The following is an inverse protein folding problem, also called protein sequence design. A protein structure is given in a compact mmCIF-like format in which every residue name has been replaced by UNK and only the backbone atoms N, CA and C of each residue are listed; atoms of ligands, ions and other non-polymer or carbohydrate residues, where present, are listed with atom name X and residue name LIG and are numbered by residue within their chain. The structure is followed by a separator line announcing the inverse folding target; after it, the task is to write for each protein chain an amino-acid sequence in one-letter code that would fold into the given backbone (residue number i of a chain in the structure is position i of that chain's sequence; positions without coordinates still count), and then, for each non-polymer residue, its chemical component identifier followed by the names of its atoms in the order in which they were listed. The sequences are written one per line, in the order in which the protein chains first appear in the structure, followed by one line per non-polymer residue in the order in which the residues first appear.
data_IF_142120276215
#
_entry.id   IF_142120276215
#
_cell.length_a   1.000
_cell.length_b   1.000
_cell.length_c   1.000
_cell.angle_alpha   90.00
_cell.angle_beta   90.00
_cell.angle_gamma   90.00
#
_symmetry.space_group_name_H-M   'P 1'
#
loop_
_entity.id
_entity.type
_entity.pdbx_description
1 polymer ?
#
# COMPACT_ATOMS: atom_id res chain seq x y z
N UNK A 1 17.69 4.16 11.11
CA UNK A 1 16.09 4.59 11.64
C UNK A 1 15.76 5.79 12.79
N UNK A 2 16.04 5.83 13.55
CA UNK A 2 15.90 6.78 14.47
C UNK A 2 15.57 8.48 13.49
N UNK A 3 17.35 8.69 13.46
CA UNK A 3 17.35 9.71 12.99
C UNK A 3 16.88 10.40 11.81
N UNK A 4 16.38 9.09 11.02
CA UNK A 4 15.23 9.50 9.66
C UNK A 4 13.87 9.93 9.94
N UNK A 5 13.10 9.01 10.92
CA UNK A 5 12.00 10.05 11.36
C UNK A 5 11.78 11.03 12.12
N UNK A 6 13.27 11.51 12.83
CA UNK A 6 13.13 12.73 13.21
C UNK A 6 13.13 13.85 12.78
N UNK A 7 13.83 13.91 11.32
CA UNK A 7 14.18 14.89 10.55
C UNK A 7 12.58 15.10 9.55
N UNK A 8 11.69 14.00 9.67
CA UNK A 8 10.29 14.22 8.83
C UNK A 8 9.48 14.84 10.14
N UNK A 9 9.85 14.81 11.01
CA UNK A 9 9.00 15.26 12.58
C UNK A 9 9.16 16.60 12.51
N UNK A 10 10.78 16.92 12.73
CA UNK A 10 11.11 18.66 12.51
C UNK A 10 10.70 19.46 12.00
N UNK A 11 10.80 18.58 10.63
CA UNK A 11 10.09 19.96 9.31
C UNK A 11 8.79 19.91 9.35
N UNK A 12 7.94 19.54 10.15
CA UNK A 12 6.62 19.93 10.36
C UNK A 12 6.67 20.78 11.04
N UNK A 13 7.18 21.71 11.73
CA UNK A 13 7.35 22.31 13.19
C UNK A 13 7.23 24.05 13.14
N UNK A 14 7.95 24.03 11.10
CA UNK A 14 8.34 25.88 11.13
C UNK A 14 8.76 26.35 9.78
N UNK A 15 7.01 26.84 10.05
CA UNK A 15 6.57 27.52 9.11
C UNK A 15 5.23 28.45 9.31
N UNK A 16 5.31 29.71 8.83
CA UNK A 16 4.87 31.06 9.34
C UNK A 16 3.25 30.83 8.93
N UNK A 17 2.53 31.59 9.59
CA UNK A 17 0.97 31.66 9.46
C UNK A 17 0.89 32.64 8.52
N UNK A 18 0.34 31.90 6.88
CA UNK A 18 -0.28 32.99 6.54
C UNK A 18 -1.73 32.40 6.12
N UNK A 19 -2.77 33.00 6.14
CA UNK A 19 -4.25 32.75 6.20
C UNK A 19 -4.24 31.73 4.30
N UNK A 20 -4.02 30.79 4.56
CA UNK A 20 -4.11 29.74 3.33
C UNK A 20 -5.31 29.15 3.41
N UNK A 21 -6.60 29.43 2.22
CA UNK A 21 -7.93 28.60 1.64
C UNK A 21 -6.90 27.39 1.48
N UNK A 22 -7.81 26.29 2.23
CA UNK A 22 -7.43 24.81 2.06
C UNK A 22 -7.64 24.77 0.46
N UNK A 23 -6.68 23.76 -0.13
CA UNK A 23 -5.69 23.33 -1.23
C UNK A 23 -7.31 22.47 -1.84
N UNK A 24 -7.94 21.88 -0.94
CA UNK A 24 -8.98 20.92 -1.53
C UNK A 24 -10.35 21.13 -1.05
N UNK A 25 -11.19 20.68 -1.76
CA UNK A 25 -12.81 20.93 -1.94
C UNK A 25 -13.39 19.48 -2.24
N UNK A 26 -13.97 18.92 -0.89
CA UNK A 26 -14.53 17.67 -1.00
C UNK A 26 -16.27 17.94 -1.62
N UNK A 27 -16.48 17.22 -2.38
CA UNK A 27 -18.09 17.40 -3.37
C UNK A 27 -18.58 16.30 -3.41
N UNK A 28 -19.78 16.60 -2.08
CA UNK A 28 -20.67 15.32 -1.59
C UNK A 28 -20.64 14.54 -2.88
N UNK A 29 -21.35 14.89 -3.84
CA UNK A 29 -21.82 14.00 -4.78
C UNK A 29 -20.81 13.30 -5.73
N UNK A 30 -19.15 13.81 -5.79
CA UNK A 30 -18.02 12.92 -6.36
C UNK A 30 -17.66 12.28 -4.99
N UNK A 31 -17.81 12.11 -3.68
CA UNK A 31 -17.07 11.45 -2.80
C UNK A 31 -17.94 10.11 -2.49
N UNK A 32 -19.55 9.91 -3.20
CA UNK A 32 -20.24 8.85 -3.57
C UNK A 32 -19.51 7.92 -4.23
N UNK A 33 -18.98 8.56 -5.42
CA UNK A 33 -18.28 7.48 -6.54
C UNK A 33 -16.89 6.70 -5.97
N UNK A 34 -15.88 7.50 -5.44
CA UNK A 34 -15.03 6.86 -4.65
C UNK A 34 -15.30 5.84 -3.44
N UNK A 35 -16.27 6.50 -2.58
CA UNK A 35 -16.79 5.26 -1.81
C UNK A 35 -17.91 4.18 -1.93
N UNK A 36 -18.41 4.87 -2.89
CA UNK A 36 -19.55 3.84 -3.63
C UNK A 36 -18.38 2.27 -4.34
N UNK A 37 -17.69 2.67 -5.08
CA UNK A 37 -17.02 2.03 -6.08
C UNK A 37 -16.07 1.44 -5.33
N UNK A 38 -15.05 1.96 -4.28
CA UNK A 38 -14.42 1.33 -2.82
C UNK A 38 -15.19 -0.07 -2.50
N UNK A 39 -16.04 0.91 -2.23
CA UNK A 39 -17.31 -0.37 -1.48
C UNK A 39 -17.99 -1.73 -2.62
N UNK A 40 -18.17 -1.29 -3.16
CA UNK A 40 -18.87 -2.28 -4.02
C UNK A 40 -17.34 -3.17 -4.71
N UNK A 41 -16.47 -2.92 -4.77
CA UNK A 41 -15.31 -3.33 -5.35
C UNK A 41 -14.30 -4.78 -4.34
N UNK A 42 -14.77 -4.19 -2.85
CA UNK A 42 -14.65 -4.79 -2.01
C UNK A 42 -15.83 -5.71 -1.57
N UNK A 43 -17.07 -5.58 -1.63
CA UNK A 43 -18.05 -6.40 -1.48
C UNK A 43 -17.75 -7.57 -2.94
N UNK A 44 -17.59 -7.28 -3.82
CA UNK A 44 -17.45 -8.08 -5.08
C UNK A 44 -16.27 -9.06 -4.68
N UNK A 45 -15.23 -8.38 -4.37
CA UNK A 45 -13.78 -9.09 -4.16
C UNK A 45 -14.30 -10.36 -2.68
N UNK A 46 -15.47 -10.26 -2.28
CA UNK A 46 -15.71 -11.07 -1.11
C UNK A 46 -16.56 -12.38 -1.84
N UNK A 47 -17.58 -11.67 -2.82
CA UNK A 47 -18.03 -13.00 -3.43
C UNK A 47 -17.39 -13.62 -4.64
N UNK A 48 -16.24 -13.00 -5.05
CA UNK A 48 -14.95 -13.62 -5.50
C UNK A 48 -14.12 -15.01 -4.45
N UNK A 49 -14.07 -14.46 -3.66
CA UNK A 49 -13.45 -15.13 -2.24
C UNK A 49 -13.88 -16.48 -2.18
N UNK A 50 -15.24 -16.49 -2.45
CA UNK A 50 -15.79 -17.91 -2.14
C UNK A 50 -15.22 -19.10 -3.02
N UNK A 51 -15.12 -18.38 -4.42
CA UNK A 51 -14.73 -19.59 -5.36
C UNK A 51 -13.18 -20.17 -4.84
N UNK A 52 -12.32 -19.04 -4.37
CA UNK A 52 -10.99 -19.30 -3.76
C UNK A 52 -10.43 -20.76 -3.35
N UNK A 53 -10.00 -21.83 -4.13
CA UNK A 53 -9.95 -23.00 -3.58
C UNK A 53 -8.35 -23.35 -3.75
N UNK A 54 -7.84 -23.94 -2.19
CA UNK A 54 -6.30 -24.07 -1.99
C UNK A 54 -5.87 -24.75 -3.00
N UNK A 55 -4.88 -25.06 -3.86
CA UNK A 55 -4.10 -26.19 -4.35
C UNK A 55 -4.06 -26.98 -3.45
N UNK A 56 -3.95 -28.78 -3.94
CA UNK A 56 -4.03 -29.71 -3.51
C UNK A 56 -2.42 -29.62 -3.54
N UNK A 57 -1.90 -31.20 -2.43
CA UNK A 57 -0.52 -31.76 -2.63
C UNK A 57 -0.10 -31.93 -3.52
N UNK A 58 -0.86 -32.52 -4.82
CA UNK A 58 -0.29 -32.77 -6.16
C UNK A 58 0.02 -31.76 -6.75
N UNK A 59 -0.68 -31.12 -6.90
CA UNK A 59 -0.85 -28.95 -7.45
C UNK A 59 0.42 -28.77 -7.01
N UNK A 60 0.76 -28.61 -5.62
CA UNK A 60 1.92 -27.87 -5.29
C UNK A 60 3.10 -28.84 -5.29
N UNK A 61 3.28 -30.45 -5.50
CA UNK A 61 4.06 -30.78 -5.75
C UNK A 61 4.51 -30.90 -7.72
N UNK A 62 3.72 -30.68 -8.13
CA UNK A 62 3.54 -30.03 -9.43
C UNK A 62 4.73 -28.95 -9.78
N UNK A 63 4.53 -27.84 -8.96
CA UNK A 63 4.74 -27.02 -9.01
C UNK A 63 6.28 -26.38 -9.13
N UNK A 64 6.47 -25.72 -10.49
CA UNK A 64 7.91 -25.71 -11.46
C UNK A 64 8.61 -24.40 -10.98
N UNK A 65 10.09 -24.44 -10.68
CA UNK A 65 10.27 -22.95 -10.20
C UNK A 65 10.70 -22.56 -11.31
N UNK A 66 11.06 -23.12 -12.76
CA UNK A 66 12.02 -22.47 -14.28
C UNK A 66 10.69 -21.66 -14.92
N UNK A 67 9.29 -22.36 -14.57
CA UNK A 67 8.44 -21.45 -14.98
C UNK A 67 8.04 -20.20 -14.44
N UNK A 68 8.75 -19.87 -13.60
CA UNK A 68 8.73 -18.41 -13.04
C UNK A 68 9.83 -17.71 -13.26
N UNK A 69 10.01 -16.66 -14.23
CA UNK A 69 10.70 -15.55 -14.86
C UNK A 69 12.27 -15.27 -13.74
N UNK A 70 12.95 -15.52 -13.97
CA UNK A 70 14.22 -15.37 -13.48
C UNK A 70 14.55 -14.35 -12.61
N UNK A 71 13.70 -13.45 -12.76
CA UNK A 71 14.01 -11.59 -12.14
C UNK A 71 12.95 -12.03 -10.51
N UNK A 72 12.22 -12.83 -10.36
CA UNK A 72 11.00 -13.32 -9.26
C UNK A 72 11.45 -14.14 -8.73
N UNK A 73 12.12 -15.37 -9.18
CA UNK A 73 13.15 -16.36 -8.47
C UNK A 73 13.83 -16.01 -7.02
N UNK A 74 14.24 -14.81 -6.71
CA UNK A 74 14.82 -14.49 -5.31
C UNK A 74 13.92 -14.58 -4.58
N UNK A 75 12.52 -14.56 -4.86
CA UNK A 75 11.39 -14.40 -3.18
C UNK A 75 11.27 -15.97 -3.06
N UNK A 76 11.30 -17.12 -4.35
CA UNK A 76 11.22 -18.31 -4.14
C UNK A 76 11.98 -19.32 -2.81
N UNK A 77 13.56 -19.04 -2.63
CA UNK A 77 14.17 -19.17 -1.43
C UNK A 77 14.17 -18.75 -0.26
N UNK A 78 13.25 -17.74 -0.37
CA UNK A 78 12.73 -16.87 1.54
C UNK A 78 11.86 -17.62 1.77
N UNK A 79 11.77 -17.49 3.37
CA UNK A 79 10.65 -17.38 4.19
C UNK A 79 10.74 -17.22 5.61
N UNK A 80 11.24 -15.65 5.89
CA UNK A 80 12.00 -15.50 7.26
C UNK A 80 10.12 -15.04 7.70
N UNK A 81 10.03 -15.46 9.03
CA UNK A 81 9.10 -15.15 9.78
C UNK A 81 9.28 -13.94 10.47
N UNK A 82 11.28 -13.36 10.69
CA UNK A 82 10.93 -12.01 11.33
C UNK A 82 10.62 -10.88 10.00
N UNK A 83 10.92 -11.19 8.34
CA UNK A 83 10.67 -10.29 7.57
C UNK A 83 9.12 -10.29 7.48
N UNK A 84 8.21 -11.46 7.83
CA UNK A 84 7.28 -11.14 7.90
C UNK A 84 6.35 -10.17 9.00
N UNK A 85 7.43 -10.65 9.89
CA UNK A 85 6.59 -9.95 10.99
C UNK A 85 6.46 -8.52 10.73
N UNK A 86 8.04 -7.80 10.30
CA UNK A 86 8.64 -6.52 10.45
C UNK A 86 7.57 -5.51 9.57
N UNK A 87 7.54 -6.36 8.00
CA UNK A 87 6.46 -5.82 7.06
C UNK A 87 5.35 -5.93 7.46
N UNK A 88 4.40 -6.72 8.54
CA UNK A 88 3.31 -6.27 8.47
C UNK A 88 3.26 -5.39 9.57
N UNK A 89 4.14 -4.92 10.46
CA UNK A 89 4.01 -4.27 11.17
C UNK A 89 4.25 -2.74 11.25
N UNK A 90 5.03 -2.29 9.80
CA UNK A 90 5.34 -1.17 8.84
C UNK A 90 3.84 -1.05 7.87
N UNK A 91 3.18 -2.52 7.73
CA UNK A 91 1.76 -1.90 6.40
C UNK A 91 0.66 -1.32 7.53
N UNK A 92 0.69 -2.24 9.28
CA UNK A 92 -0.16 -1.67 9.91
C UNK A 92 0.02 -0.30 10.40
N UNK A 93 1.12 0.17 10.70
CA UNK A 93 1.48 1.62 11.31
C UNK A 93 1.17 2.65 9.37
N UNK A 94 0.82 2.18 8.43
CA UNK A 94 0.75 3.21 7.32
C UNK A 94 -0.24 4.16 7.66
N UNK A 95 -1.37 3.76 8.29
CA UNK A 95 -2.40 5.19 8.38
C UNK A 95 -1.74 5.70 9.19
N UNK A 96 -1.09 5.99 10.12
CA UNK A 96 -0.28 6.97 10.85
C UNK A 96 0.39 8.10 9.99
N UNK A 97 1.06 7.60 8.95
CA UNK A 97 1.39 8.82 8.13
C UNK A 97 0.41 9.79 7.45
N UNK A 98 -0.89 9.92 7.47
CA UNK A 98 -1.89 10.86 7.37
C UNK A 98 -1.81 11.21 8.51
N UNK A 99 -1.75 10.78 9.87
CA UNK A 99 -2.31 11.34 11.25
C UNK A 99 -1.47 12.42 11.24
N UNK A 100 -0.36 12.13 10.88
CA UNK A 100 1.72 13.40 11.33
C UNK A 100 1.19 14.52 10.49
N UNK A 101 0.21 14.53 9.67
CA UNK A 101 0.14 15.86 8.87
C UNK A 101 -0.91 16.41 9.73
N UNK A 102 -1.65 15.97 11.17
CA UNK A 102 -2.58 16.77 11.95
C UNK A 102 -1.25 17.57 13.18
N UNK A 103 0.18 17.39 12.74
CA UNK A 103 1.07 18.23 13.32
C UNK A 103 0.92 19.75 12.56
N UNK A 104 0.69 19.83 11.64
CA UNK A 104 0.53 20.94 11.02
C UNK A 104 -0.70 22.10 11.18
N UNK A 105 -0.38 22.97 11.83
CA UNK A 105 -1.58 23.83 12.17
C UNK A 105 -2.40 24.18 10.54
N UNK A 106 -2.16 24.47 9.69
CA UNK A 106 -2.88 24.67 8.09
C UNK A 106 -3.77 22.99 8.06
N UNK A 107 -3.07 22.34 7.93
CA UNK A 107 -3.26 20.81 7.67
C UNK A 107 -4.64 21.20 8.43
N UNK A 108 -4.33 20.74 9.57
CA UNK A 108 -5.10 19.95 10.76
C UNK A 108 -6.67 21.28 10.83
N UNK A 109 -6.76 22.44 10.16
CA UNK A 109 -8.20 22.75 9.87
C UNK A 109 -9.05 22.44 8.51
N UNK A 110 -8.25 21.38 7.73
CA UNK A 110 -9.63 20.77 7.02
C UNK A 110 -9.23 19.72 7.01
N UNK A 111 -9.06 18.55 8.73
CA UNK A 111 -8.89 17.48 8.97
C UNK A 111 -9.90 16.66 8.31
N UNK A 112 -11.08 17.28 8.50
CA UNK A 112 -12.18 16.18 8.09
C UNK A 112 -12.26 16.36 6.78
N UNK A 113 -11.58 17.35 5.87
CA UNK A 113 -11.75 16.96 4.10
C UNK A 113 -10.70 15.75 3.65
N UNK A 114 -9.23 16.44 4.59
CA UNK A 114 -8.33 14.98 4.46
C UNK A 114 -8.48 13.87 5.27
N UNK A 115 -9.52 13.76 5.85
CA UNK A 115 -9.91 12.23 6.72
C UNK A 115 -10.32 11.63 5.65
N UNK A 116 -11.61 12.28 4.62
CA UNK A 116 -12.45 11.70 4.12
C UNK A 116 -11.34 11.39 2.44
N UNK A 117 -10.36 11.67 1.74
CA UNK A 117 -9.60 11.74 1.12
C UNK A 117 -8.98 10.46 1.00
N UNK A 118 -8.76 10.68 2.71
CA UNK A 118 -7.52 9.44 3.41
C UNK A 118 -8.62 8.08 3.10
N UNK A 119 -9.64 8.21 3.63
CA UNK A 119 -10.57 7.04 3.42
C UNK A 119 -11.15 6.44 1.81
N UNK A 120 -10.93 7.19 1.12
CA UNK A 120 -11.37 6.88 0.07
C UNK A 120 -9.90 6.20 -0.58
N UNK A 121 -8.89 6.84 -0.67
CA UNK A 121 -7.42 6.09 -0.76
C UNK A 121 -7.27 4.93 -0.46
N UNK A 122 -7.86 4.47 1.18
CA UNK A 122 -7.83 3.36 1.94
C UNK A 122 -8.96 2.37 1.32
N UNK A 123 -9.86 2.95 0.54
CA UNK A 123 -11.16 2.02 0.71
C UNK A 123 -10.83 1.58 -1.33
N UNK A 124 -10.40 2.54 -1.80
CA UNK A 124 -10.43 2.26 -3.56
C UNK A 124 -9.10 1.62 -3.62
N UNK A 125 -7.81 1.67 -2.73
CA UNK A 125 -7.00 0.62 -2.79
C UNK A 125 -6.92 -0.66 -2.27
N UNK A 126 -7.87 -0.92 -1.45
CA UNK A 126 -8.08 -2.19 -1.04
C UNK A 126 -9.08 -2.80 -2.01
N UNK A 127 -10.01 -2.05 -2.62
CA UNK A 127 -10.97 -2.77 -3.68
C UNK A 127 -9.73 -3.27 -4.63
N UNK A 128 -9.01 -2.53 -5.10
CA UNK A 128 -8.09 -3.34 -6.02
C UNK A 128 -7.18 -4.15 -5.80
N UNK A 129 -6.55 -4.07 -4.32
CA UNK A 129 -6.26 -5.18 -4.05
C UNK A 129 -6.64 -6.06 -4.35
N UNK A 130 -7.72 -6.41 -3.59
CA UNK A 130 -8.94 -7.49 -3.20
C UNK A 130 -9.19 -8.75 -4.48
N UNK A 131 -9.77 -7.49 -5.04
CA UNK A 131 -10.27 -8.13 -6.63
C UNK A 131 -9.20 -8.69 -7.57
N UNK A 132 -8.09 -7.95 -7.58
CA UNK A 132 -7.07 -8.25 -8.36
C UNK A 132 -6.69 -9.81 -7.70
N UNK A 133 -6.51 -9.97 -6.40
CA UNK A 133 -6.39 -11.28 -5.98
C UNK A 133 -6.92 -12.72 -6.07
N UNK A 134 -8.33 -12.26 -6.12
CA UNK A 134 -9.48 -13.28 -6.34
C UNK A 134 -9.54 -13.41 -7.44
N UNK A 135 -8.88 -12.71 -8.81
CA UNK A 135 -8.90 -12.84 -9.95
C UNK A 135 -7.74 -13.34 -10.52
N UNK A 136 -6.72 -13.73 -10.21
CA UNK A 136 -5.05 -13.82 -10.44
C UNK A 136 -4.81 -14.93 -10.19
N UNK A 137 -5.07 -15.06 -8.29
CA UNK A 137 -5.08 -16.79 -8.19
C UNK A 137 -3.49 -17.41 -7.90
N UNK A 138 -2.50 -16.15 -8.00
CA UNK A 138 -1.29 -16.14 -8.40
C UNK A 138 -0.34 -17.30 -7.07
N UNK A 139 -0.05 -18.56 -7.07
CA UNK A 139 1.35 -18.85 -6.30
C UNK A 139 2.05 -17.89 -5.46
N UNK A 140 1.98 -17.84 -4.14
CA UNK A 140 3.14 -17.26 -3.78
C UNK A 140 4.39 -17.97 -3.81
N UNK A 141 5.26 -17.07 -3.63
CA UNK A 141 7.09 -17.45 -3.84
C UNK A 141 7.52 -18.40 -2.99
N UNK A 142 6.69 -18.75 -1.48
CA UNK A 142 7.10 -19.73 -0.89
C UNK A 142 6.46 -21.26 -1.36
N UNK A 143 5.73 -21.40 -2.05
CA UNK A 143 5.20 -22.31 -2.39
C UNK A 143 6.19 -23.36 -2.87
N UNK A 144 6.85 -22.57 -3.67
CA UNK A 144 8.18 -23.04 -4.54
C UNK A 144 9.48 -23.60 -3.64
N UNK A 145 9.24 -23.29 -2.56
CA UNK A 145 10.21 -23.68 -1.54
C UNK A 145 10.24 -24.68 -0.78
N UNK A 146 10.99 -25.64 -1.18
CA UNK A 146 11.06 -26.97 -0.04
C UNK A 146 11.16 -27.06 1.13
N UNK A 147 11.74 -25.87 2.12
CA UNK A 147 12.13 -26.22 3.56
C UNK A 147 10.82 -25.45 4.19
N UNK A 148 9.62 -24.71 3.30
CA UNK A 148 8.56 -24.53 3.78
C UNK A 148 6.99 -25.39 3.97
N UNK A 149 6.96 -25.53 5.00
CA UNK A 149 5.35 -26.82 5.43
C UNK A 149 4.33 -27.18 5.00
N UNK A 150 4.02 -28.35 4.28
CA UNK A 150 3.04 -28.43 3.70
C UNK A 150 1.97 -27.41 4.16
N UNK A 151 1.48 -27.78 5.26
CA UNK A 151 0.54 -26.97 5.95
C UNK A 151 0.51 -25.33 5.58
N UNK A 152 1.83 -24.58 5.63
CA UNK A 152 1.89 -23.85 4.99
C UNK A 152 1.30 -23.45 3.89
N UNK A 153 1.89 -24.35 2.91
CA UNK A 153 1.25 -23.93 1.25
C UNK A 153 -0.37 -24.49 0.93
N UNK A 154 -1.03 -25.06 1.88
CA UNK A 154 -2.61 -25.94 1.73
C UNK A 154 -3.33 -24.50 2.08
N UNK A 155 -2.97 -23.42 2.74
CA UNK A 155 -3.71 -22.40 2.70
C UNK A 155 -3.94 -21.56 1.97
N UNK A 156 -5.56 -21.02 1.98
CA UNK A 156 -6.18 -20.70 0.76
C UNK A 156 -5.08 -19.36 0.15
N UNK A 157 -4.71 -18.49 0.62
CA UNK A 157 -3.48 -17.45 1.08
C UNK A 157 -2.55 -17.26 0.22
N UNK A 158 -2.12 -18.90 0.17
CA UNK A 158 -0.83 -19.11 -0.63
C UNK A 158 -0.97 -18.55 -1.97
N UNK A 159 -2.13 -18.87 -3.03
CA UNK A 159 -2.62 -18.61 -4.07
C UNK A 159 -2.93 -16.94 -4.22
N UNK A 160 -2.64 -16.49 -3.26
CA UNK A 160 -3.28 -15.28 -3.67
C UNK A 160 -1.94 -13.95 -3.06
N UNK A 161 -1.30 -13.85 -4.21
CA UNK A 161 0.42 -13.79 -4.45
C UNK A 161 -0.24 -12.23 -5.02
N UNK A 162 -0.57 -12.07 -6.41
CA UNK A 162 -0.55 -10.74 -7.01
C UNK A 162 -1.96 -9.92 -6.76
N UNK A 163 -1.55 -8.54 -6.56
CA UNK A 163 -0.41 -7.41 -6.35
C UNK A 163 -0.20 -7.87 -4.96
N UNK A 164 0.94 -7.19 -4.58
CA UNK A 164 1.40 -7.07 -2.90
C UNK A 164 1.03 -5.98 -2.52
N UNK A 165 -0.55 -6.40 -1.55
CA UNK A 165 -1.44 -5.29 -0.66
C UNK A 165 -0.84 -4.73 0.14
N UNK A 166 0.43 -5.47 0.86
CA UNK A 166 1.11 -4.25 1.80
C UNK A 166 2.25 -3.44 1.32
N UNK A 167 2.37 -3.66 0.24
CA UNK A 167 3.03 -2.13 -0.40
C UNK A 167 2.23 -2.01 -1.01
N UNK A 168 1.22 -1.92 -2.09
CA UNK A 168 0.54 -1.15 -2.15
C UNK A 168 -0.42 -0.23 -1.39
N UNK A 169 -1.23 -0.33 -0.12
CA UNK A 169 -1.10 0.55 0.94
C UNK A 169 -0.70 1.37 1.76
N UNK A 170 0.99 0.76 1.90
CA UNK A 170 1.71 1.49 2.49
C UNK A 170 2.57 2.97 1.43
N UNK A 171 2.07 2.54 -0.31
CA UNK A 171 2.34 3.49 -1.65
C UNK A 171 1.42 4.12 -1.01
N UNK A 172 0.19 4.07 -0.76
CA UNK A 172 -1.20 4.80 -1.22
C UNK A 172 -1.17 5.66 -0.17
N UNK A 173 -0.70 5.69 1.65
CA UNK A 173 -0.94 6.45 2.05
C UNK A 173 0.38 7.59 2.27
N UNK A 174 1.64 6.71 2.12
CA UNK A 174 2.36 7.41 1.76
C UNK A 174 2.60 8.74 0.54
N UNK A 175 2.59 8.13 -0.49
CA UNK A 175 2.19 9.17 -1.73
C UNK A 175 0.95 10.09 -1.20
N UNK A 176 -0.35 9.87 -0.58
CA UNK A 176 -0.79 10.75 -0.69
C UNK A 176 -0.97 11.66 0.77
N UNK A 177 -0.37 11.40 1.84
CA UNK A 177 0.61 11.94 2.93
C UNK A 177 1.31 12.72 2.41
N UNK A 178 2.25 12.45 1.24
CA UNK A 178 3.35 12.97 0.29
C UNK A 178 2.64 14.51 -0.45
N UNK A 179 1.55 13.95 -1.32
CA UNK A 179 0.67 14.99 -1.85
C UNK A 179 0.42 15.69 -0.93
N UNK A 180 -0.79 16.10 -0.03
CA UNK A 180 -0.99 16.87 0.82
C UNK A 180 -0.38 17.51 1.20
N UNK A 181 0.68 16.90 2.19
CA UNK A 181 1.86 17.74 2.66
C UNK A 181 2.25 18.99 1.42
N UNK A 182 2.79 18.30 0.20
CA UNK A 182 2.70 19.21 -0.93
C UNK A 182 2.33 20.27 -1.16
N UNK A 183 0.85 20.23 -1.19
CA UNK A 183 -0.26 21.13 -1.67
C UNK A 183 -0.33 22.33 -0.71
N UNK A 184 -0.40 21.72 0.61
CA UNK A 184 -0.05 23.02 1.57
C UNK A 184 1.03 23.70 1.42
N UNK A 185 2.34 23.05 1.15
CA UNK A 185 3.57 23.95 1.18
C UNK A 185 4.11 23.68 -0.10
N UNK A 186 3.73 24.28 -1.49
CA UNK A 186 4.39 24.32 -2.40
C UNK A 186 5.47 24.40 -2.83
N UNK A 187 6.57 25.49 -2.10
CA UNK A 187 7.70 26.29 -1.95
C UNK A 187 8.76 26.08 -0.77
N UNK A 188 8.10 24.87 -0.28
CA UNK A 188 8.88 24.27 1.05
C UNK A 188 10.09 23.24 0.16
N UNK A 189 11.08 23.45 0.85
CA UNK A 189 12.62 23.15 0.29
C UNK A 189 12.40 21.29 0.90
N UNK A 190 11.60 20.97 2.13
CA UNK A 190 11.48 19.46 2.11
C UNK A 190 10.60 18.86 1.32
N UNK A 191 9.92 19.52 0.32
CA UNK A 191 9.29 18.29 -0.49
C UNK A 191 10.53 17.38 -1.19
N UNK A 192 11.19 17.27 -1.59
CA UNK A 192 12.51 15.89 -1.91
C UNK A 192 12.65 15.01 -0.81
N UNK A 193 12.77 15.36 0.43
CA UNK A 193 12.70 14.64 1.21
C UNK A 193 11.37 13.78 2.07
N UNK A 194 10.64 14.94 1.53
CA UNK A 194 9.08 14.16 1.33
C UNK A 194 8.51 13.13 1.31
N UNK A 195 8.91 13.01 -0.33
CA UNK A 195 9.05 12.61 -1.61
C UNK A 195 9.65 11.06 -1.42
N UNK A 196 11.00 11.34 -0.81
CA UNK A 196 12.12 10.46 -0.65
C UNK A 196 11.28 9.26 0.21
N UNK A 197 10.57 9.90 1.16
CA UNK A 197 10.27 9.01 2.36
C UNK A 197 9.32 8.22 1.96
N UNK A 198 8.23 8.94 1.02
CA UNK A 198 6.87 8.61 0.37
C UNK A 198 7.47 6.78 -0.80
N UNK A 199 8.56 7.46 -1.22
CA UNK A 199 9.10 6.48 -2.25
C UNK A 199 9.69 4.96 -1.27
N UNK A 200 10.75 5.18 -0.06
CA UNK A 200 11.42 4.53 0.66
C UNK A 200 10.78 3.43 1.23
N UNK A 201 9.68 4.01 1.87
CA UNK A 201 8.83 3.06 3.06
C UNK A 201 8.06 1.86 2.20
N UNK A 202 7.29 2.21 1.27
CA UNK A 202 6.42 0.95 0.08
C UNK A 202 7.66 0.04 -0.65
N UNK A 203 9.09 0.97 -0.87
CA UNK A 203 9.87 -0.14 -1.15
C UNK A 203 10.88 -0.54 0.27
N UNK A 204 11.10 -0.41 1.21
CA UNK A 204 11.52 -1.59 2.30
C UNK A 204 10.31 -2.70 2.51
N UNK A 205 9.18 -1.97 2.84
CA UNK A 205 8.16 -3.23 3.07
C UNK A 205 8.25 -4.35 1.89
N UNK A 206 8.02 -3.96 0.64
CA UNK A 206 8.05 -4.75 -0.88
C UNK A 206 9.65 -6.28 -0.87
N UNK A 207 10.59 -5.44 -0.24
CA UNK A 207 11.40 -6.02 0.15
C UNK A 207 11.74 -7.09 1.44
N UNK A 208 11.20 -6.63 2.48
CA UNK A 208 10.82 -7.58 3.44
C UNK A 208 9.46 -8.17 2.69
N UNK A 209 8.96 -8.06 2.17
CA UNK A 209 7.88 -9.12 1.62
C UNK A 209 8.22 -10.25 0.48
N UNK A 210 9.05 -9.93 -0.05
CA UNK A 210 9.93 -10.75 -0.54
C UNK A 210 10.81 -11.94 -0.34
N UNK A 211 11.95 -11.19 1.05
CA UNK A 211 12.67 -11.91 1.77
C UNK A 211 11.78 -12.87 3.00
N UNK A 212 10.15 -12.56 3.18
CA UNK A 212 9.37 -13.44 3.69
C UNK A 212 8.85 -14.66 2.61
N UNK A 213 9.04 -14.44 1.31
CA UNK A 213 8.66 -14.93 0.90
C UNK A 213 6.88 -15.25 0.31
N UNK A 214 6.56 -14.28 0.67
CA UNK A 214 5.11 -13.55 0.79
C UNK A 214 4.63 -12.86 -1.00
N UNK A 215 5.71 -11.89 -1.34
CA UNK A 215 5.64 -11.98 -3.05
C UNK A 215 6.45 -11.89 -3.98
N UNK A 216 6.42 -12.14 -5.18
CA UNK A 216 7.78 -11.71 -5.54
C UNK A 216 7.79 -10.45 -6.05
N UNK A 217 9.05 -10.09 -6.89
CA UNK A 217 9.58 -8.74 -7.73
C UNK A 217 8.32 -7.94 -8.32
N UNK A 218 7.74 -8.54 -9.04
CA UNK A 218 6.22 -8.15 -10.48
C UNK A 218 5.54 -7.78 -9.48
N UNK A 219 4.76 -8.59 -8.11
CA UNK A 219 3.86 -8.95 -7.43
C UNK A 219 4.07 -7.22 -6.18
N UNK A 220 5.57 -6.81 -5.99
CA UNK A 220 5.94 -5.82 -5.08
C UNK A 220 5.91 -4.43 -6.30
N UNK A 221 6.55 -4.58 -7.85
CA UNK A 221 6.43 -3.40 -8.39
C UNK A 221 4.99 -3.06 -8.86
N UNK A 222 4.26 -4.17 -9.10
CA UNK A 222 2.66 -3.70 -9.15
C UNK A 222 2.01 -3.06 -8.60
N UNK A 223 2.34 -3.66 -6.91
CA UNK A 223 1.27 -3.42 -5.91
C UNK A 223 2.10 -1.41 -5.72
N UNK A 224 3.07 -1.28 -5.90
CA UNK A 224 3.88 0.11 -5.52
C UNK A 224 3.35 0.83 -6.90
N UNK A 225 3.51 0.47 -8.00
CA UNK A 225 2.52 1.28 -8.99
C UNK A 225 1.29 1.59 -8.76
N UNK A 226 0.26 0.70 -8.17
CA UNK A 226 -1.15 0.82 -8.26
C UNK A 226 -1.31 1.51 -6.90
N UNK A 227 -0.54 1.46 -5.82
CA UNK A 227 -0.76 2.23 -4.71
C UNK A 227 -0.22 3.78 -4.93
N UNK A 228 0.92 3.92 -5.39
CA UNK A 228 1.29 5.37 -5.74
C UNK A 228 0.31 5.78 -6.62
N UNK A 229 -0.24 5.57 -7.59
CA UNK A 229 -1.23 5.83 -8.49
C UNK A 229 -2.31 6.20 -7.26
N UNK A 230 -3.07 5.15 -6.55
CA UNK A 230 -4.09 5.78 -5.76
C UNK A 230 -3.96 6.94 -4.97
N UNK A 231 -2.57 6.64 -4.47
CA UNK A 231 -2.43 7.63 -3.05
C UNK A 231 -2.45 9.46 -4.05
N UNK A 232 -1.84 9.19 -5.10
CA UNK A 232 -1.68 10.73 -5.49
C UNK A 232 -2.56 11.51 -6.05
N UNK A 233 -3.71 10.12 -7.43
CA UNK A 233 -4.47 10.67 -7.74
C UNK A 233 -6.04 10.87 -6.89
N UNK A 234 -6.25 10.61 -6.12
CA UNK A 234 -7.55 10.83 -5.57
C UNK A 234 -7.27 11.77 -4.48
N UNK A 235 -6.15 12.26 -3.75
CA UNK A 235 -6.05 13.91 -3.75
C UNK A 235 -6.28 15.37 -4.55
N UNK A 236 -5.51 14.31 -5.70
CA UNK A 236 -5.38 15.47 -6.85
C UNK A 236 -6.64 15.48 -7.82
N UNK A 237 -7.64 14.99 -7.26
CA UNK A 237 -9.00 14.97 -7.72
C UNK A 237 -9.64 16.11 -7.08
N UNK A 238 -9.32 15.67 -5.88
CA UNK A 238 -10.07 16.69 -4.87
C UNK A 238 -9.64 18.01 -4.64
N UNK A 239 -8.59 18.61 -5.57
CA UNK A 239 -7.80 19.94 -5.43
C UNK A 239 -8.95 21.09 -6.00
N UNK A 240 -8.86 22.20 -5.32
CA UNK A 240 -9.38 23.25 -5.64
C UNK A 240 -8.69 23.90 -7.07
N UNK A 241 -9.23 24.23 -8.19
CA UNK A 241 -8.80 24.35 -9.37
C UNK A 241 -9.24 26.40 -9.41
#
# INVERSE_FOLDING_TARGET
MRSFLSIILLALCLQSSFCQTSPYQVKGSGEMWWYGGGFSGIGISLLLRNNVRPLNSDQIQSLDIESVPAFDRFATRHFSATARKHSNILWLSSPALPILLMADRNIRKDASAIGTIMGEVLFVNTALTLMTKEIVHRPRPFMYNPDVPMSEKLKRDARLSFFSGHTSTLAAFSFATAKVWSDYHPDSRWRPAVWAGAVTLPVAVGYLRMRGGKHFLSDVAVGFVCGAATGWLIPHFHRRR
#
